data_IF_987249286757
#
_entry.id   IF_987249286757
#
_cell.length_a   1.000
_cell.length_b   1.000
_cell.length_c   1.000
_cell.angle_alpha   90.00
_cell.angle_beta   90.00
_cell.angle_gamma   90.00
#
_symmetry.space_group_name_H-M   'P 1'
#
loop_
_entity.id
_entity.type
_entity.pdbx_description
1 polymer ?
#
# COMPACT_ATOMS: atom_id res chain seq x y z
N UNK A 1 -11.03 -3.51 5.11
CA UNK A 1 -10.08 -3.23 6.13
C UNK A 1 -9.56 -3.83 7.17
N UNK A 2 -10.73 -3.84 8.05
CA UNK A 2 -10.55 -4.86 9.13
C UNK A 2 -10.55 -6.07 9.06
N UNK A 3 -10.90 -6.83 8.24
CA UNK A 3 -11.08 -8.66 7.47
C UNK A 3 -9.25 -8.42 7.24
N UNK A 4 -8.61 -7.47 6.59
CA UNK A 4 -7.39 -7.85 6.44
C UNK A 4 -6.22 -7.96 7.73
N UNK A 5 -6.32 -6.89 8.14
CA UNK A 5 -5.54 -6.86 9.52
C UNK A 5 -5.68 -7.72 10.23
N UNK A 6 -7.35 -8.05 10.91
CA UNK A 6 -7.09 -9.24 11.84
C UNK A 6 -6.51 -10.65 11.29
N UNK A 7 -6.74 -10.93 9.65
CA UNK A 7 -6.41 -12.09 9.56
C UNK A 7 -4.83 -12.03 9.49
N UNK A 8 -3.80 -11.14 8.89
CA UNK A 8 -2.69 -10.90 8.77
C UNK A 8 -2.08 -11.18 10.54
N UNK A 9 -2.93 -10.24 11.15
CA UNK A 9 -2.24 -10.44 12.57
C UNK A 9 -2.42 -11.77 13.16
N UNK A 10 -3.58 -12.54 12.95
CA UNK A 10 -3.60 -14.26 13.50
C UNK A 10 -2.69 -15.24 12.50
N UNK A 11 -2.59 -14.72 11.47
CA UNK A 11 -1.30 -15.37 10.60
C UNK A 11 -0.04 -15.19 11.48
N UNK A 12 0.40 -14.28 12.43
CA UNK A 12 1.57 -13.69 13.53
C UNK A 12 2.46 -12.38 12.99
N UNK A 13 1.31 -11.89 12.38
CA UNK A 13 1.99 -10.33 11.45
C UNK A 13 1.67 -9.21 12.33
N UNK A 14 2.01 -8.14 13.16
CA UNK A 14 2.17 -6.78 13.76
C UNK A 14 1.72 -6.08 12.30
N UNK A 15 0.18 -5.58 12.64
CA UNK A 15 -0.25 -4.77 11.48
C UNK A 15 -0.72 -3.37 11.58
N UNK A 16 0.08 -2.75 10.98
CA UNK A 16 -0.34 -1.35 11.33
C UNK A 16 -1.68 -0.44 10.07
N UNK A 17 -2.49 0.12 10.30
CA UNK A 17 -3.43 0.73 8.87
C UNK A 17 -3.80 2.00 9.52
N UNK A 18 -3.09 3.14 8.70
CA UNK A 18 -3.52 4.41 8.96
C UNK A 18 -4.48 4.75 8.06
N UNK A 19 -4.78 6.47 8.30
CA UNK A 19 -5.56 6.98 7.40
C UNK A 19 -4.57 7.61 6.54
N UNK A 20 -5.63 7.36 4.84
CA UNK A 20 -5.22 8.69 3.85
C UNK A 20 -5.70 10.00 4.56
N UNK A 21 -4.09 10.49 4.08
CA UNK A 21 -4.78 12.64 4.09
C UNK A 21 -5.99 12.97 3.73
N UNK A 22 -6.63 13.91 4.64
CA UNK A 22 -8.09 13.94 4.30
C UNK A 22 -8.91 13.24 4.61
N UNK A 23 -8.82 12.15 5.15
CA UNK A 23 -9.77 10.80 5.48
C UNK A 23 -9.46 10.49 6.84
N UNK A 24 -10.31 10.10 7.63
CA UNK A 24 -9.87 9.25 9.07
C UNK A 24 -9.99 10.81 10.02
N UNK A 25 -8.99 10.19 10.82
CA UNK A 25 -8.37 11.11 11.70
C UNK A 25 -7.08 12.32 11.10
N UNK A 26 -7.17 12.12 10.16
CA UNK A 26 -5.66 12.87 9.03
C UNK A 26 -6.42 14.14 8.52
N UNK A 27 -7.62 14.78 9.57
CA UNK A 27 -8.42 15.76 8.90
C UNK A 27 -7.75 17.43 8.97
N UNK A 28 -6.81 17.18 9.38
CA UNK A 28 -5.78 18.34 9.32
C UNK A 28 -5.58 18.92 8.66
N UNK A 29 -5.40 18.60 7.16
CA UNK A 29 -5.42 18.96 5.80
C UNK A 29 -6.35 18.66 4.91
N UNK A 30 -6.60 19.12 3.60
CA UNK A 30 -7.72 18.40 3.24
C UNK A 30 -7.34 17.25 2.23
N UNK A 31 -7.66 16.74 1.55
CA UNK A 31 -7.07 15.29 0.62
C UNK A 31 -6.45 16.09 -0.60
N UNK A 32 -6.90 17.35 -0.90
CA UNK A 32 -6.68 17.92 -2.25
C UNK A 32 -5.12 19.44 -2.13
N UNK A 33 -4.62 18.74 -1.20
CA UNK A 33 -3.80 19.86 -0.72
C UNK A 33 -2.44 19.37 -1.83
N UNK A 34 -2.14 20.51 -2.19
CA UNK A 34 -0.69 19.83 -3.78
C UNK A 34 0.02 19.08 -3.53
N UNK A 35 0.42 18.98 -2.02
CA UNK A 35 1.33 17.79 -1.92
C UNK A 35 1.10 16.45 -0.71
N UNK A 36 -0.37 16.51 -1.74
CA UNK A 36 -0.87 15.17 -0.61
C UNK A 36 0.16 13.73 -1.17
N UNK A 37 0.80 13.91 -2.13
CA UNK A 37 1.35 12.14 -2.43
C UNK A 37 2.28 12.03 -2.08
N UNK A 38 3.25 13.59 -1.89
CA UNK A 38 4.32 13.80 -0.73
C UNK A 38 3.66 13.35 0.59
N UNK A 39 3.11 14.15 1.23
CA UNK A 39 2.62 13.95 2.70
C UNK A 39 2.14 12.72 2.98
N UNK A 40 1.41 11.70 1.81
CA UNK A 40 0.92 10.47 2.28
C UNK A 40 2.45 9.15 2.00
N UNK A 41 2.95 9.77 1.49
CA UNK A 41 4.46 8.87 1.24
C UNK A 41 5.83 8.95 2.65
N UNK A 42 5.62 10.48 2.87
CA UNK A 42 5.67 10.81 4.26
C UNK A 42 5.61 9.91 5.48
N UNK A 43 3.97 9.99 5.49
CA UNK A 43 3.17 9.26 6.56
C UNK A 43 3.61 7.94 6.48
N UNK A 44 3.84 7.22 5.26
CA UNK A 44 4.02 5.76 5.37
C UNK A 44 5.34 5.57 5.54
N UNK A 45 6.60 6.41 5.62
CA UNK A 45 7.96 6.32 6.02
C UNK A 45 8.06 6.21 7.52
N UNK A 46 7.05 7.60 7.91
CA UNK A 46 7.04 7.69 9.64
C UNK A 46 6.55 6.40 10.23
N UNK A 47 5.43 5.61 9.69
CA UNK A 47 4.93 4.65 10.07
C UNK A 47 5.65 3.48 10.25
N UNK A 48 6.39 3.23 8.96
CA UNK A 48 8.00 2.35 8.67
C UNK A 48 8.69 2.46 10.09
N UNK A 49 8.65 3.91 10.08
CA UNK A 49 10.54 4.02 11.47
C UNK A 49 10.06 3.91 12.86
N UNK A 50 8.10 3.81 12.95
CA UNK A 50 8.14 3.97 14.33
C UNK A 50 7.99 2.48 14.20
N UNK A 51 7.03 1.64 13.83
CA UNK A 51 7.28 0.44 13.58
C UNK A 51 8.56 -0.40 14.04
N UNK A 52 9.28 -0.27 13.24
CA UNK A 52 10.53 -0.45 12.93
C UNK A 52 11.52 -0.12 14.50
N UNK A 53 10.51 0.62 14.98
CA UNK A 53 11.16 1.33 16.61
C UNK A 53 10.56 0.41 17.62
N UNK A 54 10.09 -0.82 17.76
CA UNK A 54 9.04 -1.66 18.19
C UNK A 54 9.95 -2.56 18.25
N UNK A 55 10.92 -3.45 19.82
CA UNK A 55 11.60 -4.60 19.95
C UNK A 55 10.89 -5.85 19.60
N UNK A 56 9.47 -5.47 19.31
CA UNK A 56 8.58 -6.90 19.30
C UNK A 56 8.90 -7.09 17.58
N UNK A 57 9.04 -6.15 16.41
CA UNK A 57 8.78 -5.66 15.23
C UNK A 57 10.20 -6.87 14.57
N UNK A 58 10.20 -7.79 13.72
CA UNK A 58 11.90 -8.28 13.37
C UNK A 58 11.72 -7.28 12.12
N UNK A 59 13.05 -6.82 11.91
CA UNK A 59 13.30 -5.90 10.84
C UNK A 59 14.21 -6.50 9.39
N UNK A 60 13.64 -7.74 9.16
CA UNK A 60 14.05 -8.34 8.05
C UNK A 60 12.85 -8.80 7.68
N UNK A 61 11.78 -8.88 8.25
CA UNK A 61 10.04 -9.48 7.26
C UNK A 61 9.28 -7.96 7.80
N UNK A 62 8.97 -6.81 6.75
CA UNK A 62 8.49 -5.81 6.54
C UNK A 62 7.96 -5.64 5.14
N UNK A 63 6.37 -5.89 5.41
CA UNK A 63 5.65 -6.07 4.32
C UNK A 63 4.60 -4.73 3.84
N UNK A 64 4.63 -4.48 3.11
CA UNK A 64 3.55 -3.24 2.62
C UNK A 64 2.50 -3.88 1.71
N UNK A 65 1.43 -3.43 1.51
CA UNK A 65 0.39 -3.74 0.71
C UNK A 65 -0.85 -2.66 0.63
N UNK A 66 -1.69 -2.16 -0.41
CA UNK A 66 -2.56 -1.54 -0.52
C UNK A 66 -3.31 -1.45 -2.27
N UNK A 67 -5.00 -0.82 -1.51
CA UNK A 67 -5.45 -1.22 -2.77
C UNK A 67 -5.56 -0.05 -3.83
N UNK A 68 -5.69 0.26 -5.19
CA UNK A 68 -6.43 1.66 -5.27
C UNK A 68 -4.43 2.66 -5.58
N UNK A 69 -5.06 4.06 -4.81
CA UNK A 69 -4.34 4.74 -3.94
C UNK A 69 -3.18 4.63 -3.08
N UNK A 70 -4.00 3.35 -2.09
CA UNK A 70 -2.93 2.88 -1.16
C UNK A 70 -2.06 1.76 -1.90
N UNK A 71 -2.49 1.11 -2.92
CA UNK A 71 -1.84 0.26 -4.03
C UNK A 71 -0.35 1.17 -4.60
N UNK A 72 -0.61 2.62 -4.73
CA UNK A 72 0.17 3.60 -5.53
C UNK A 72 1.30 3.89 -4.27
N UNK A 73 0.96 4.54 -3.12
CA UNK A 73 1.65 4.19 -1.85
C UNK A 73 2.44 2.83 -1.50
N UNK A 74 2.21 1.68 -1.89
CA UNK A 74 2.57 0.81 -1.52
C UNK A 74 3.96 0.56 -2.76
N UNK A 75 3.71 0.44 -4.07
CA UNK A 75 4.77 0.83 -4.64
C UNK A 75 5.85 1.98 -4.56
N UNK A 76 5.03 3.39 -4.55
CA UNK A 76 6.07 4.01 -4.12
C UNK A 76 6.96 4.42 -3.33
N UNK A 77 6.74 3.78 -1.93
CA UNK A 77 7.37 3.90 -0.55
C UNK A 77 8.75 2.34 -0.51
N UNK A 78 7.73 1.40 -1.03
CA UNK A 78 8.87 0.19 -1.54
C UNK A 78 10.01 0.75 -2.48
N UNK A 79 9.95 1.53 -3.54
CA UNK A 79 10.94 2.36 -4.20
C UNK A 79 11.92 3.02 -3.65
N UNK A 80 11.66 3.78 -2.81
CA UNK A 80 12.52 4.93 -2.04
C UNK A 80 12.65 4.16 -0.69
N UNK A 81 12.54 2.95 -0.46
CA UNK A 81 12.64 2.65 1.09
C UNK A 81 13.28 1.07 1.38
N UNK A 82 14.43 0.63 1.18
CA UNK A 82 14.98 -0.67 1.15
C UNK A 82 14.48 -1.73 2.15
N UNK A 83 14.14 -0.76 3.38
CA UNK A 83 13.61 -1.81 4.53
C UNK A 83 12.40 -2.09 4.50
N UNK A 84 11.76 -1.72 3.33
CA UNK A 84 10.54 -3.02 2.84
C UNK A 84 11.52 -4.22 2.23
N UNK A 85 10.73 -5.14 2.87
CA UNK A 85 11.25 -6.70 2.43
C UNK A 85 10.51 -7.58 1.67
N UNK A 86 8.57 -7.29 1.37
CA UNK A 86 7.99 -7.66 0.60
C UNK A 86 7.18 -6.72 0.23
N UNK A 87 6.74 -6.54 -1.18
CA UNK A 87 5.55 -5.63 -1.29
C UNK A 87 4.66 -6.49 -1.93
N UNK A 88 3.42 -5.66 -1.94
CA UNK A 88 1.88 -6.07 -2.45
C UNK A 88 1.01 -5.24 -3.12
N UNK A 89 1.03 -4.32 -4.12
CA UNK A 89 -0.01 -3.61 -4.58
C UNK A 89 -0.81 -4.25 -5.23
N UNK A 90 -2.35 -3.59 -4.98
CA UNK A 90 -3.52 -4.06 -5.42
C UNK A 90 -4.08 -2.85 -6.44
N UNK A 91 -4.59 -4.03 -7.58
CA UNK A 91 -5.68 -3.09 -8.29
C UNK A 91 -5.04 -1.40 -8.81
N UNK A 92 -3.99 -1.55 -8.78
CA UNK A 92 -3.25 -0.03 -9.32
C UNK A 92 -2.13 -0.22 -10.10
N UNK A 93 -1.47 -1.04 -9.99
CA UNK A 93 0.00 -1.13 -11.05
C UNK A 93 -0.28 -0.82 -12.96
N UNK A 94 -0.25 0.11 -13.39
CA UNK A 94 -0.54 0.06 -14.86
C UNK A 94 0.46 0.95 -15.65
N UNK A 95 0.82 0.79 -16.49
CA UNK A 95 1.34 1.11 -17.51
C UNK A 95 0.87 2.72 -18.25
N UNK A 96 -0.55 2.85 -18.02
CA UNK A 96 -1.21 4.28 -19.11
C UNK A 96 -2.17 4.80 -18.11
N UNK A 97 -2.24 4.50 -16.35
CA UNK A 97 -3.00 4.92 -15.40
C UNK A 97 -2.39 5.29 -14.56
N UNK A 98 -1.81 6.36 -14.40
CA UNK A 98 -0.99 6.80 -12.78
C UNK A 98 -1.86 7.50 -11.32
N UNK A 99 -3.00 6.94 -11.46
CA UNK A 99 -4.24 7.59 -10.31
C UNK A 99 -4.99 8.98 -10.50
N UNK A 100 -5.85 9.11 -10.28
CA UNK A 100 -7.03 9.46 -11.08
C UNK A 100 -6.91 11.02 -9.74
N UNK A 101 -6.34 10.85 -8.81
CA UNK A 101 -6.46 11.84 -7.54
C UNK A 101 -5.03 12.30 -7.35
N UNK A 102 -5.01 13.45 -7.08
CA UNK A 102 -3.92 14.88 -6.68
C UNK A 102 -2.97 13.80 -5.72
N UNK A 103 -3.58 13.07 -4.94
CA UNK A 103 -3.09 12.47 -3.88
C UNK A 103 -1.92 10.87 -4.78
N UNK A 104 -1.86 10.93 -5.49
CA UNK A 104 -1.59 9.68 -6.74
C UNK A 104 -0.57 10.21 -7.49
N UNK A 105 -1.20 11.41 -8.17
CA UNK A 105 -0.52 11.93 -9.39
C UNK A 105 -0.63 13.38 -9.45
N UNK A 106 -0.81 14.11 -8.15
CA UNK A 106 -0.33 15.70 -7.99
C UNK A 106 1.17 15.98 -8.32
N UNK A 107 2.06 15.22 -8.15
CA UNK A 107 3.21 15.55 -8.22
C UNK A 107 3.92 15.43 -9.13
N UNK A 108 5.34 15.76 -10.22
CA UNK A 108 6.07 15.47 -11.38
C UNK A 108 6.19 13.76 -11.36
N UNK A 109 5.95 13.08 -10.65
CA UNK A 109 7.12 12.08 -10.00
C UNK A 109 7.13 11.01 -11.89
N UNK A 110 6.07 11.37 -12.54
CA UNK A 110 6.10 10.56 -13.69
C UNK A 110 6.67 11.10 -14.95
N UNK A 111 6.94 12.12 -15.14
CA UNK A 111 7.95 13.13 -16.02
C UNK A 111 7.59 14.38 -15.64
N UNK A 112 9.33 14.93 -16.07
CA UNK A 112 9.98 15.99 -16.43
C UNK A 112 10.66 16.33 -17.35
N UNK A 113 11.07 17.65 -17.84
CA UNK A 113 12.13 17.22 -18.78
C UNK A 113 12.90 16.44 -19.07
N UNK A 114 13.52 15.82 -18.31
CA UNK A 114 14.83 14.73 -18.32
C UNK A 114 14.28 13.03 -18.07
N UNK A 115 12.96 12.89 -17.37
CA UNK A 115 12.96 11.34 -17.62
C UNK A 115 11.16 11.33 -17.96
N UNK A 116 10.38 10.59 -18.31
CA UNK A 116 9.31 10.13 -18.52
C UNK A 116 8.94 8.57 -17.99
N UNK A 117 8.48 8.30 -17.05
CA UNK A 117 8.49 6.94 -16.31
C UNK A 117 6.66 6.36 -16.18
N UNK A 118 6.68 5.54 -15.45
CA UNK A 118 5.07 5.00 -15.56
C UNK A 118 5.29 4.05 -14.03
N UNK A 119 4.20 3.95 -13.16
CA UNK A 119 4.28 3.08 -11.79
C UNK A 119 4.36 1.83 -12.50
N UNK A 120 4.70 1.29 -13.45
CA UNK A 120 5.41 -0.74 -13.92
C UNK A 120 6.72 -0.25 -12.97
N UNK A 121 7.23 0.47 -13.53
CA UNK A 121 8.79 1.08 -13.31
C UNK A 121 8.97 1.98 -11.86
N UNK A 122 8.23 2.18 -11.29
CA UNK A 122 7.99 1.95 -10.00
C UNK A 122 8.36 0.69 -9.09
N UNK A 123 7.26 0.22 -9.19
CA UNK A 123 6.61 -1.26 -9.15
C UNK A 123 8.21 -2.24 -9.42
N UNK A 124 8.56 -1.79 -10.67
CA UNK A 124 9.73 -2.71 -10.78
C UNK A 124 11.31 -2.74 -9.72
N UNK A 125 11.23 -1.36 -9.19
CA UNK A 125 12.34 -1.16 -8.11
C UNK A 125 12.32 -1.75 -7.09
N UNK A 126 11.27 -2.99 -6.61
CA UNK A 126 11.16 -3.79 -6.22
C UNK A 126 12.06 -5.12 -6.00
N UNK A 127 12.60 -4.82 -7.26
CA UNK A 127 13.61 -5.67 -7.50
C UNK A 127 14.81 -5.97 -6.98
N UNK A 128 15.01 -7.11 -6.32
CA UNK A 128 15.15 -8.49 -6.63
C UNK A 128 13.88 -9.16 -5.34
N UNK A 129 13.33 -8.14 -4.47
CA UNK A 129 12.35 -8.38 -3.44
C UNK A 129 11.49 -8.88 -3.49
N UNK A 130 10.52 -9.79 -2.73
CA UNK A 130 9.35 -10.37 -3.05
C UNK A 130 8.37 -9.44 -3.49
N UNK A 131 7.39 -9.83 -4.43
CA UNK A 131 6.36 -8.92 -4.95
C UNK A 131 4.76 -9.20 -5.82
N UNK A 132 4.37 -9.17 -5.26
CA UNK A 132 3.09 -9.58 -5.34
C UNK A 132 1.96 -8.33 -6.62
N UNK A 133 2.00 -8.68 -7.53
CA UNK A 133 0.69 -7.67 -8.29
C UNK A 133 -0.49 -7.95 -8.12
N UNK A 134 -1.06 -7.51 -7.69
CA UNK A 134 -2.97 -8.24 -7.76
C UNK A 134 -3.52 -7.09 -8.77
N UNK A 135 -4.07 -7.99 -9.91
CA UNK A 135 -5.37 -7.03 -10.82
C UNK A 135 -6.46 -7.49 -11.35
N UNK A 136 -7.23 -7.25 -11.84
CA UNK A 136 -8.63 -7.59 -12.11
C UNK A 136 -9.29 -6.95 -13.78
N UNK A 137 -9.79 -7.99 -13.67
CA UNK A 137 -10.18 -7.23 -15.75
C UNK A 137 -10.95 -6.14 -15.72
N UNK A 138 -11.85 -5.82 -14.90
CA UNK A 138 -13.09 -4.66 -14.98
C UNK A 138 -12.31 -3.06 -15.15
N UNK A 139 -11.03 -3.00 -14.22
CA UNK A 139 -10.27 -1.63 -14.08
C UNK A 139 -8.90 -1.46 -14.88
N UNK A 140 -8.09 -0.27 -14.82
CA UNK A 140 -7.04 -0.07 -15.56
C UNK A 140 -6.13 -1.17 -15.73
N UNK A 141 -5.98 -2.35 -14.70
CA UNK A 141 -5.08 -3.55 -14.21
C UNK A 141 -4.97 -4.70 -15.20
N UNK A 142 -6.21 -4.02 -15.79
CA UNK A 142 -6.99 -5.28 -17.31
C UNK A 142 -5.83 -6.25 -17.58
N UNK A 143 -4.68 -5.40 -18.01
CA UNK A 143 -3.78 -5.47 -19.17
C UNK A 143 -2.45 -5.93 -18.15
N UNK A 144 -2.61 -6.25 -17.00
CA UNK A 144 -1.19 -6.78 -15.85
C UNK A 144 -0.94 -8.24 -16.68
N UNK A 145 -0.99 -8.84 -17.00
CA UNK A 145 -1.27 -10.34 -17.65
C UNK A 145 -0.29 -10.32 -18.48
N UNK A 146 -0.69 -9.33 -19.63
CA UNK A 146 0.00 -9.24 -21.10
C UNK A 146 1.31 -8.00 -21.20
N UNK A 147 1.49 -6.94 -19.99
CA UNK A 147 1.79 -5.92 -20.28
C UNK A 147 2.49 -6.06 -18.95
N UNK A 148 2.34 -5.12 -18.05
CA UNK A 148 2.53 -4.95 -16.70
C UNK A 148 3.70 -5.76 -15.79
N UNK A 149 2.82 -6.92 -15.83
CA UNK A 149 3.66 -8.29 -15.42
C UNK A 149 4.93 -8.68 -16.13
N UNK A 150 4.50 -9.10 -17.50
CA UNK A 150 5.82 -8.96 -18.57
C UNK A 150 6.82 -8.37 -18.43
N UNK A 151 6.72 -6.96 -18.08
CA UNK A 151 7.79 -6.13 -18.20
C UNK A 151 8.17 -6.25 -16.76
N UNK A 152 7.77 -5.97 -15.23
CA UNK A 152 7.95 -6.12 -13.62
C UNK A 152 9.11 -8.10 -13.88
N UNK A 153 8.48 -8.74 -14.63
CA UNK A 153 9.35 -10.32 -14.63
C UNK A 153 10.59 -9.94 -15.54
N UNK A 154 10.83 -8.99 -16.63
CA UNK A 154 12.20 -8.70 -17.08
C UNK A 154 13.08 -7.77 -16.25
N UNK A 155 12.86 -7.36 -15.90
CA UNK A 155 13.35 -6.79 -14.85
C UNK A 155 13.95 -7.93 -13.42
N UNK A 156 12.82 -8.45 -13.26
CA UNK A 156 13.89 -9.53 -12.01
C UNK A 156 14.68 -10.47 -12.54
N UNK A 157 14.27 -10.80 -14.00
CA UNK A 157 15.34 -12.06 -14.26
C UNK A 157 17.17 -11.53 -14.74
N UNK A 158 16.84 -9.72 -14.60
CA UNK A 158 18.54 -8.94 -14.54
C UNK A 158 18.96 -9.53 -13.17
N UNK A 159 18.56 -10.10 -12.49
CA UNK A 159 18.94 -10.32 -10.75
C UNK A 159 18.92 -11.66 -10.60
N UNK A 160 18.73 -12.62 -11.50
CA UNK A 160 18.03 -13.90 -11.57
C UNK A 160 16.97 -14.49 -10.53
N UNK A 161 15.92 -13.26 -10.51
CA UNK A 161 14.88 -13.59 -9.26
C UNK A 161 13.30 -13.31 -9.47
N UNK A 162 13.06 -14.10 -10.58
CA UNK A 162 11.77 -13.79 -11.22
C UNK A 162 10.90 -15.30 -10.68
N UNK A 163 11.68 -16.26 -9.52
CA UNK A 163 10.77 -16.60 -8.50
C UNK A 163 9.89 -15.68 -7.74
N UNK A 164 10.69 -14.60 -7.56
CA UNK A 164 9.80 -13.82 -6.37
C UNK A 164 9.04 -12.80 -6.99
N UNK A 165 8.33 -12.47 -8.06
CA UNK A 165 7.80 -11.91 -8.74
C UNK A 165 6.29 -12.77 -8.93
N UNK A 166 5.15 -12.31 -8.66
CA UNK A 166 3.96 -12.78 -8.78
C UNK A 166 2.69 -12.04 -8.97
N UNK A 167 2.20 -12.45 -10.03
CA UNK A 167 1.16 -12.54 -10.33
C UNK A 167 -0.73 -12.71 -9.87
N UNK A 168 -1.44 -12.43 -9.22
CA UNK A 168 -2.97 -12.90 -9.06
C UNK A 168 -3.76 -11.65 -9.82
N UNK A 169 -4.24 -12.56 -10.65
CA UNK A 169 -4.92 -11.62 -11.71
C UNK A 169 -6.45 -12.61 -11.48
N UNK A 170 -7.56 -11.71 -11.26
CA UNK A 170 -8.83 -11.77 -11.56
C UNK A 170 -9.73 -11.56 -12.95
N UNK A 171 -10.13 -12.15 -13.32
CA UNK A 171 -10.54 -11.54 -15.25
C UNK A 171 -11.68 -11.17 -14.84
N UNK A 172 -12.49 -11.92 -14.10
CA UNK A 172 -14.14 -12.14 -13.78
C UNK A 172 -14.27 -10.54 -12.55
N UNK A 173 -13.47 -10.39 -12.26
CA UNK A 173 -13.81 -9.67 -10.72
C UNK A 173 -13.27 -8.00 -11.03
N UNK A 174 -13.83 -6.98 -10.62
CA UNK A 174 -13.56 -5.53 -10.55
C UNK A 174 -12.88 -4.79 -9.09
N UNK A 175 -12.92 -3.50 -9.32
CA UNK A 175 -12.12 -2.88 -8.57
C UNK A 175 -12.12 -2.74 -7.57
N UNK A 176 -11.47 -3.69 -6.24
CA UNK A 176 -12.33 -3.74 -4.90
C UNK A 176 -10.71 -4.31 -4.18
N UNK A 177 -10.69 -4.24 -2.73
CA UNK A 177 -9.95 -5.36 -2.05
C UNK A 177 -10.82 -6.00 -1.16
N UNK A 178 -11.51 -7.38 -1.96
CA UNK A 178 -12.38 -8.05 -2.19
C UNK A 178 -12.07 -9.22 -1.30
N UNK A 179 -12.66 -10.89 -1.22
CA UNK A 179 -11.89 -11.80 -0.75
C UNK A 179 -10.74 -12.36 -1.32
N UNK A 180 -11.14 -12.48 -2.83
CA UNK A 180 -9.82 -13.07 -3.70
C UNK A 180 -8.66 -12.46 -3.34
N UNK A 181 -8.89 -11.28 -3.35
CA UNK A 181 -7.66 -10.14 -3.12
C UNK A 181 -6.87 -10.43 -2.11
N UNK A 182 -7.93 -10.31 -1.00
CA UNK A 182 -7.15 -10.84 0.14
C UNK A 182 -6.23 -12.15 0.30
N UNK A 183 -7.55 -12.96 0.40
CA UNK A 183 -6.64 -14.38 0.20
C UNK A 183 -4.94 -14.31 -1.06
N UNK A 184 -5.16 -14.03 -2.19
CA UNK A 184 -3.82 -13.72 -2.64
C UNK A 184 -3.08 -12.99 -1.74
N UNK A 185 -2.80 -12.26 -1.15
CA UNK A 185 -1.88 -11.10 -0.22
C UNK A 185 -1.96 -11.93 0.98
N UNK A 186 -2.36 -12.99 1.53
CA UNK A 186 -2.22 -13.68 2.59
C UNK A 186 -1.32 -14.99 2.20
N UNK A 187 -1.66 -15.47 0.78
CA UNK A 187 -0.73 -16.39 1.19
C UNK A 187 0.49 -16.17 0.31
N UNK A 188 1.05 -14.81 -0.31
CA UNK A 188 2.11 -14.04 -0.60
C UNK A 188 2.66 -13.55 1.11
N UNK A 189 2.52 -12.98 1.79
CA UNK A 189 2.74 -12.88 2.84
C UNK A 189 3.38 -14.27 3.78
N UNK A 190 2.39 -14.49 4.03
CA UNK A 190 2.34 -16.46 4.17
C UNK A 190 3.82 -17.04 3.94
N UNK A 191 3.83 -17.01 2.62
CA UNK A 191 4.69 -18.03 2.33
C UNK A 191 6.39 -16.96 2.25
N UNK A 192 6.48 -15.66 2.07
CA UNK A 192 7.59 -14.74 1.76
C UNK A 192 7.85 -14.58 3.09
N UNK A 193 7.12 -14.16 4.45
CA UNK A 193 7.32 -14.38 5.87
C UNK A 193 7.98 -15.81 6.79
N UNK A 194 7.32 -16.76 6.36
CA UNK A 194 7.21 -18.17 6.56
C UNK A 194 6.24 -18.30 7.74
N UNK A 195 5.50 -17.37 7.19
CA UNK A 195 4.25 -17.42 8.73
C UNK A 195 3.06 -18.57 8.77
N UNK A 196 2.75 -18.46 9.96
CA UNK A 196 1.81 -20.32 10.24
C UNK A 196 0.57 -19.73 9.71
N UNK A 197 0.30 -20.29 8.62
CA UNK A 197 -1.02 -20.42 7.26
C UNK A 197 -1.93 -20.72 7.81
N UNK A 198 -1.95 -21.85 9.05
CA UNK A 198 -2.70 -22.57 9.55
C UNK A 198 -3.30 -21.87 10.76
N UNK A 199 -3.06 -20.57 11.34
CA UNK A 199 -3.47 -19.50 12.27
C UNK A 199 -4.93 -19.09 11.44
N UNK A 200 -5.16 -18.91 10.38
CA UNK A 200 -6.59 -18.47 10.02
C UNK A 200 -7.28 -19.73 9.68
N UNK A 201 -8.52 -20.13 10.33
CA UNK A 201 -9.30 -21.28 10.03
C UNK A 201 -10.09 -21.21 8.31
N UNK A 202 -9.63 -22.64 7.71
CA UNK A 202 -10.68 -22.63 6.70
C UNK A 202 -12.35 -23.10 6.49
N UNK A 203 -12.64 -22.61 5.61
CA UNK A 203 -14.23 -22.85 5.63
C UNK A 203 -14.39 -24.55 5.17
N UNK A 204 -15.00 -24.73 5.01
CA UNK A 204 -15.38 -26.49 4.18
C UNK A 204 -15.29 -26.81 2.76
N UNK A 205 -15.35 -25.32 2.11
CA UNK A 205 -14.97 -25.40 0.65
C UNK A 205 -13.39 -25.15 0.22
N UNK A 206 -12.71 -24.96 1.67
CA UNK A 206 -11.08 -25.37 1.16
C UNK A 206 -10.43 -23.50 1.01
N UNK A 207 -11.58 -22.55 1.16
CA UNK A 207 -11.32 -20.98 1.24
C UNK A 207 -10.99 -20.72 3.37
N UNK A 208 -10.17 -19.42 3.11
CA UNK A 208 -10.04 -18.83 4.47
C UNK A 208 -11.04 -18.35 5.23
N UNK A 209 -11.49 -18.91 6.30
CA UNK A 209 -12.52 -18.59 6.83
C UNK A 209 -12.55 -17.48 7.71
N UNK A 210 -13.37 -15.62 7.75
CA UNK A 210 -12.59 -14.73 8.46
C UNK A 210 -13.80 -14.45 9.19
N UNK A 211 -14.71 -15.55 9.33
CA UNK A 211 -15.76 -14.87 10.74
C UNK A 211 -15.16 -15.10 12.01
N UNK A 212 -14.10 -15.41 12.35
CA UNK A 212 -13.86 -14.76 13.90
C UNK A 212 -13.11 -13.30 13.64
N UNK A 213 -13.02 -12.82 12.90
CA UNK A 213 -12.76 -11.55 12.63
C UNK A 213 -14.17 -10.43 13.02
N UNK A 214 -13.98 -9.88 14.46
CA UNK A 214 -14.82 -8.86 15.07
C UNK A 214 -14.53 -7.70 13.96
N UNK A 215 -16.04 -6.98 13.87
CA UNK A 215 -15.72 -5.92 13.05
C UNK A 215 -16.44 -4.64 13.61
N UNK A 216 -15.64 -3.78 14.48
CA UNK A 216 -15.26 -2.43 14.97
C UNK A 216 -16.41 -1.42 14.38
N UNK A 217 -16.93 -0.65 15.11
CA UNK A 217 -17.88 0.35 14.56
C UNK A 217 -16.55 1.23 13.93
N UNK A 218 -16.57 2.56 13.08
CA UNK A 218 -15.54 3.71 13.13
C UNK A 218 -15.25 4.08 13.65
N UNK A 219 -15.97 4.46 15.43
CA UNK A 219 -15.60 5.23 16.14
C UNK A 219 -14.75 4.72 17.29
N UNK A 220 -14.90 3.53 17.12
CA UNK A 220 -13.92 2.71 18.29
C UNK A 220 -12.13 2.80 17.29
N UNK A 221 -11.92 2.95 16.04
CA UNK A 221 -10.77 2.93 15.47
C UNK A 221 -10.22 4.58 16.01
N UNK A 222 -10.93 5.14 16.26
CA UNK A 222 -10.68 6.82 15.86
C UNK A 222 -9.05 6.86 17.08
N UNK A 223 -8.44 7.84 16.87
CA UNK A 223 -7.23 8.04 17.93
C UNK A 223 -7.97 9.45 18.38
N UNK A 224 -8.66 10.43 18.03
CA UNK A 224 -8.97 11.56 18.60
C UNK A 224 -10.80 11.61 18.93
N UNK A 225 -10.73 11.66 19.76
CA UNK A 225 -12.21 12.09 20.38
C UNK A 225 -12.29 12.61 21.83
N UNK A 226 -13.50 13.09 22.19
CA UNK A 226 -14.34 14.16 23.17
C UNK A 226 -13.02 13.59 24.67
N UNK A 227 -12.73 12.51 24.76
CA UNK A 227 -11.95 12.06 26.17
C UNK A 227 -10.22 12.45 25.27
N UNK A 228 -9.86 12.23 23.97
CA UNK A 228 -8.50 12.09 23.24
C UNK A 228 -8.61 13.39 22.54
N UNK A 229 -8.39 14.36 22.68
CA UNK A 229 -8.60 15.92 21.87
C UNK A 229 -7.25 15.94 20.94
N UNK A 230 -7.56 16.35 20.05
CA UNK A 230 -6.10 16.55 19.16
C UNK A 230 -5.36 17.69 20.34
N UNK A 231 -4.45 17.25 19.50
CA UNK A 231 -3.27 18.66 20.93
C UNK A 231 -3.38 19.77 19.65
N UNK A 232 -3.32 20.84 21.26
CA UNK A 232 -3.84 21.88 20.97
C UNK A 232 -2.60 22.67 20.09
N UNK A 233 -1.21 22.39 20.01
CA UNK A 233 -0.16 22.60 18.88
C UNK A 233 0.13 21.97 17.43
N UNK A 234 -1.07 21.27 17.13
CA UNK A 234 -1.64 20.46 15.90
C UNK A 234 -1.81 21.88 15.00
N UNK A 235 -0.83 21.89 13.96
CA UNK A 235 -1.74 22.38 12.42
C UNK A 235 -2.68 21.79 12.13
N UNK A 236 -3.56 23.23 12.19
CA UNK A 236 -4.89 22.99 10.63
C UNK A 236 -5.09 23.83 10.00
N UNK A 237 -5.19 22.93 8.89
CA UNK A 237 -5.24 24.03 7.23
C UNK A 237 -4.14 23.87 6.81
N UNK A 238 -4.20 23.50 5.53
CA UNK A 238 -3.28 23.47 4.06
C UNK A 238 -2.19 24.13 4.19
N UNK A 239 -2.82 25.83 4.25
CA UNK A 239 -1.97 26.71 4.39
C UNK A 239 -0.70 26.34 5.57
N UNK A 240 -1.81 26.23 6.70
CA UNK A 240 -0.72 26.06 8.41
C UNK A 240 0.45 25.15 8.31
N UNK A 241 0.04 23.84 7.30
CA UNK A 241 0.79 22.68 7.07
C UNK A 241 2.12 23.25 6.10
N UNK A 242 1.70 23.80 5.21
CA UNK A 242 2.37 24.34 4.06
C UNK A 242 3.34 25.15 4.27
N UNK A 243 3.26 26.13 5.23
CA UNK A 243 3.71 27.16 5.40
C UNK A 243 5.28 26.69 6.77
N UNK A 244 4.48 26.18 7.53
CA UNK A 244 5.36 25.13 8.93
C UNK A 244 6.62 24.47 8.35
N UNK A 245 5.70 23.53 6.47
CA UNK A 245 6.82 22.74 6.05
C UNK A 245 7.82 23.78 5.00
N UNK A 246 7.62 24.81 5.10
CA UNK A 246 8.15 25.88 3.76
C UNK A 246 8.53 25.26 2.67
N UNK A 247 7.87 24.51 2.34
CA UNK A 247 8.03 23.77 0.67
C UNK A 247 7.47 24.78 0.12
N UNK A 248 8.40 24.44 -1.10
CA UNK A 248 8.30 25.09 -2.36
C UNK A 248 7.85 24.18 -3.48
N UNK A 249 6.49 24.25 -4.14
CA UNK A 249 6.13 23.34 -5.37
C UNK A 249 7.54 23.60 -6.46
N UNK A 250 7.86 22.34 -7.06
CA UNK A 250 8.79 22.29 -8.06
C UNK A 250 7.69 23.25 -9.39
N UNK A 251 9.07 23.88 -9.90
CA UNK A 251 8.69 25.12 -10.78
C UNK A 251 8.18 23.97 -12.13
N UNK A 252 7.03 23.82 -12.94
CA UNK A 252 6.45 23.40 -13.88
C UNK A 252 7.23 22.62 -15.06
#
# INVERSE_FOLDING_TARGET
>A
MQLRCASMARLGTIVFAYDMLGHGDSTQVTHSIPIAALLQTWNSKCVLDYLLSRSDVDPTRIGITGASGGGTQTFLLTAIDERITASAPVVQVSAHFFGGCGCESGMPIHKSDHHQTSNVEFAALAAPRPQLIVSDGADWTRNTPNIEFPYIQKVYALYDAEPNIENAHFPTEAHDYGYSKRCAVYNFFAHHFKLNWKSIPYTPDGGYDESFVTILPPEELRVFNDEYPRPENALIGDDAVMEALNFQMPSS
#
